data_IF_503772469239
#
_entry.id   IF_503772469239
#
_cell.length_a   1.000
_cell.length_b   1.000
_cell.length_c   1.000
_cell.angle_alpha   90.00
_cell.angle_beta   90.00
_cell.angle_gamma   90.00
#
_symmetry.space_group_name_H-M   'P 1'
#
loop_
_entity.id
_entity.type
_entity.pdbx_description
1 polymer ?
#
# COMPACT_ATOMS: atom_id res chain seq x y z
N UNK A 1 10.38 5.47 -30.14
CA UNK A 1 10.36 4.16 -29.09
C UNK A 1 9.38 3.66 -27.75
N UNK A 2 9.57 5.27 -27.30
CA UNK A 2 8.16 4.88 -25.97
C UNK A 2 6.99 5.22 -26.24
N UNK A 3 6.41 5.89 -27.50
CA UNK A 3 5.30 5.79 -27.96
C UNK A 3 4.63 4.75 -28.48
N UNK A 4 5.58 3.86 -29.03
CA UNK A 4 4.99 2.28 -29.39
C UNK A 4 4.98 1.40 -28.21
N UNK A 5 6.15 1.75 -27.14
CA UNK A 5 6.07 1.20 -26.12
C UNK A 5 4.54 1.43 -25.30
N UNK A 6 4.14 2.35 -25.39
CA UNK A 6 2.81 2.99 -24.04
C UNK A 6 2.02 1.86 -25.39
N UNK A 7 2.03 2.19 -26.65
CA UNK A 7 0.81 1.73 -27.32
C UNK A 7 0.34 0.08 -27.55
N UNK A 8 1.83 0.00 -27.33
CA UNK A 8 1.63 -1.87 -27.61
C UNK A 8 1.32 -2.35 -25.69
N UNK A 9 1.56 -1.60 -24.75
CA UNK A 9 1.36 -1.75 -23.53
C UNK A 9 -0.30 -1.75 -23.00
N UNK A 10 -0.52 -0.47 -23.28
CA UNK A 10 -2.43 -0.52 -23.41
C UNK A 10 -2.94 -1.39 -24.57
N UNK A 11 -2.38 -1.71 -25.63
CA UNK A 11 -2.90 -2.76 -26.29
C UNK A 11 -2.96 -4.30 -25.89
N UNK A 12 -1.79 -4.95 -25.35
CA UNK A 12 -1.63 -5.82 -24.94
C UNK A 12 -2.52 -5.56 -23.25
N UNK A 13 -2.59 -4.84 -22.23
CA UNK A 13 -3.47 -4.83 -21.40
C UNK A 13 -4.36 -5.01 -21.45
N UNK A 14 -5.27 -4.12 -22.86
CA UNK A 14 -6.84 -4.37 -23.28
C UNK A 14 -7.34 -5.44 -23.25
N UNK A 15 -6.26 -6.65 -24.43
CA UNK A 15 -6.86 -7.41 -24.78
C UNK A 15 -6.92 -8.78 -23.59
N UNK A 16 -5.91 -8.88 -22.85
CA UNK A 16 -6.21 -9.81 -21.88
C UNK A 16 -6.84 -9.36 -20.76
N UNK A 17 -7.21 -8.26 -20.33
CA UNK A 17 -8.22 -7.68 -19.17
C UNK A 17 -9.44 -8.60 -19.51
N UNK A 18 -9.91 -8.25 -20.92
CA UNK A 18 -11.25 -8.62 -21.44
C UNK A 18 -11.54 -10.31 -21.76
N UNK A 19 -10.12 -11.19 -21.61
CA UNK A 19 -10.33 -12.49 -21.40
C UNK A 19 -10.55 -12.90 -20.27
N UNK A 20 -10.11 -12.25 -19.20
CA UNK A 20 -10.21 -12.46 -17.63
C UNK A 20 -11.79 -12.13 -17.02
N UNK A 21 -12.00 -13.20 -15.69
CA UNK A 21 -13.06 -13.08 -15.32
C UNK A 21 -13.16 -11.65 -14.20
N UNK A 22 -14.06 -10.93 -13.92
CA UNK A 22 -14.06 -9.81 -12.92
C UNK A 22 -13.43 -9.34 -11.97
N UNK A 23 -13.19 -10.31 -11.48
CA UNK A 23 -12.41 -10.62 -10.09
C UNK A 23 -11.26 -10.97 -10.14
N UNK A 24 -10.56 -11.60 -11.28
CA UNK A 24 -9.15 -11.48 -11.71
C UNK A 24 -8.89 -10.20 -12.40
N UNK A 25 -9.34 -9.17 -12.84
CA UNK A 25 -8.58 -8.16 -13.47
C UNK A 25 -7.52 -6.94 -12.67
N UNK A 26 -8.06 -7.25 -11.37
CA UNK A 26 -7.30 -6.36 -10.36
C UNK A 26 -6.35 -6.86 -10.03
N UNK A 27 -5.99 -8.31 -9.89
CA UNK A 27 -4.33 -8.97 -9.89
C UNK A 27 -4.07 -8.82 -10.65
N UNK A 28 -4.40 -8.97 -12.27
CA UNK A 28 -4.08 -8.98 -13.05
C UNK A 28 -3.47 -7.50 -13.55
N UNK A 29 -4.17 -6.94 -13.17
CA UNK A 29 -3.34 -5.34 -13.12
C UNK A 29 -2.44 -4.89 -12.31
N UNK A 30 -2.52 -5.04 -11.17
CA UNK A 30 -1.16 -5.05 -10.40
C UNK A 30 0.37 -5.72 -10.60
N UNK A 31 -0.17 -6.82 -10.97
CA UNK A 31 0.69 -7.96 -11.09
C UNK A 31 1.63 -7.13 -13.06
N UNK A 32 0.98 -6.73 -13.47
CA UNK A 32 1.07 -6.30 -14.84
C UNK A 32 1.67 -5.27 -14.84
N UNK A 33 1.45 -4.29 -14.06
CA UNK A 33 2.27 -2.98 -13.70
C UNK A 33 3.20 -3.04 -13.04
N UNK A 34 3.22 -4.16 -12.20
CA UNK A 34 4.91 -4.45 -11.71
C UNK A 34 5.79 -5.48 -12.47
N UNK A 35 5.54 -5.55 -13.58
CA UNK A 35 6.49 -6.28 -14.51
C UNK A 35 6.50 -5.52 -15.50
N UNK A 36 5.90 -4.22 -16.25
CA UNK A 36 6.04 -3.29 -17.00
C UNK A 36 7.16 -1.77 -16.40
N UNK A 37 6.93 -1.44 -14.76
CA UNK A 37 7.72 -0.59 -14.00
C UNK A 37 7.93 -0.48 -12.78
N UNK A 38 8.47 -2.20 -12.56
CA UNK A 38 9.22 -2.53 -11.66
C UNK A 38 9.73 -1.43 -10.72
N UNK A 39 10.46 -0.26 -11.03
CA UNK A 39 10.86 0.65 -10.28
C UNK A 39 10.09 1.41 -9.18
N UNK A 40 9.18 1.52 -9.61
CA UNK A 40 7.68 1.84 -8.90
C UNK A 40 7.31 1.33 -7.32
N UNK A 41 8.05 -0.07 -7.46
CA UNK A 41 8.18 -0.67 -6.06
C UNK A 41 9.40 -0.64 -5.41
N UNK A 42 9.51 -0.33 -4.24
CA UNK A 42 10.69 -0.47 -3.57
C UNK A 42 10.52 -2.35 -2.80
N UNK A 43 12.30 -1.94 -2.40
CA UNK A 43 12.81 -3.54 -1.81
C UNK A 43 11.53 -4.12 -0.58
N UNK A 44 10.55 -5.01 -0.67
CA UNK A 44 10.03 -5.61 0.39
C UNK A 44 8.62 -4.98 -0.10
N UNK A 45 8.32 -3.98 -0.67
CA UNK A 45 7.28 -3.50 -0.47
C UNK A 45 6.08 -4.06 -1.10
N UNK A 46 6.68 -4.88 -2.07
CA UNK A 46 5.41 -5.99 -2.83
C UNK A 46 5.42 -7.01 -1.92
N UNK A 47 6.65 -7.43 -1.26
CA UNK A 47 6.49 -8.73 -0.34
C UNK A 47 5.08 -8.53 1.16
N UNK A 48 5.63 -7.49 1.23
CA UNK A 48 4.40 -6.68 2.20
C UNK A 48 2.94 -6.65 1.60
N UNK A 49 2.90 -6.36 0.76
CA UNK A 49 1.41 -6.02 -0.31
C UNK A 49 1.12 -7.15 -0.56
N UNK A 50 1.46 -8.55 -0.54
CA UNK A 50 0.92 -9.56 -0.36
C UNK A 50 0.65 -10.45 0.88
N UNK A 51 0.99 -10.42 1.83
CA UNK A 51 1.76 -10.91 3.33
C UNK A 51 2.64 -11.95 3.26
N UNK A 52 3.46 -12.19 1.89
CA UNK A 52 4.62 -12.91 2.13
C UNK A 52 5.82 -12.85 2.95
N UNK A 53 6.17 -11.34 3.37
CA UNK A 53 7.25 -11.43 4.33
C UNK A 53 7.06 -12.01 5.61
N UNK A 54 8.01 -13.28 5.64
CA UNK A 54 8.33 -13.80 6.86
C UNK A 54 8.42 -13.28 7.98
N UNK A 55 7.70 -12.99 8.95
CA UNK A 55 7.94 -12.14 10.27
C UNK A 55 9.28 -13.22 11.13
N UNK A 56 10.44 -12.99 11.06
CA UNK A 56 11.55 -13.76 11.51
C UNK A 56 11.67 -13.47 13.35
N UNK A 57 10.52 -13.36 14.17
CA UNK A 57 10.25 -13.52 15.00
C UNK A 57 9.01 -13.02 15.78
N UNK A 58 8.19 -13.64 15.79
CA UNK A 58 6.93 -13.92 16.53
C UNK A 58 6.29 -13.09 17.87
N UNK A 59 8.00 -12.66 18.40
CA UNK A 59 7.91 -12.13 20.18
C UNK A 59 8.04 -10.52 20.23
N UNK A 60 7.91 -9.97 19.30
CA UNK A 60 8.41 -8.76 19.82
C UNK A 60 7.28 -7.66 19.15
N UNK A 61 5.44 -8.18 18.93
CA UNK A 61 4.48 -7.25 19.29
C UNK A 61 5.02 -6.34 20.50
N UNK A 62 5.96 -5.34 20.54
CA UNK A 62 6.03 -4.01 21.11
C UNK A 62 5.16 -3.31 20.43
N UNK A 63 3.77 -3.43 21.01
CA UNK A 63 2.07 -2.72 20.82
C UNK A 63 2.79 -1.41 20.16
N UNK A 64 2.44 -1.43 18.52
CA UNK A 64 1.98 0.20 18.14
C UNK A 64 1.34 0.66 19.01
N UNK A 65 1.11 1.57 19.69
CA UNK A 65 0.32 2.57 20.47
C UNK A 65 -0.07 3.45 20.06
N UNK A 66 -1.21 3.23 19.12
CA UNK A 66 -1.51 4.36 18.28
C UNK A 66 -2.85 4.26 18.30
N UNK A 67 -3.67 5.61 19.49
CA UNK A 67 -4.88 5.53 20.14
C UNK A 67 -5.86 5.61 18.77
N UNK A 68 -5.64 5.86 17.80
CA UNK A 68 -7.07 5.78 16.96
C UNK A 68 -7.19 4.75 15.68
N UNK A 69 -6.62 3.74 16.06
CA UNK A 69 -6.29 2.56 15.22
C UNK A 69 -7.03 1.82 16.14
N UNK A 70 -7.67 0.57 15.71
CA UNK A 70 -8.36 -0.82 15.85
C UNK A 70 -7.02 -1.47 16.53
N UNK A 71 -7.66 -2.82 17.10
CA UNK A 71 -6.82 -3.73 17.36
C UNK A 71 -5.93 -4.39 16.26
N UNK A 72 -6.87 -4.57 15.04
CA UNK A 72 -6.27 -5.23 13.82
C UNK A 72 -5.48 -4.54 13.43
N UNK A 73 -5.82 -3.69 12.71
CA UNK A 73 -4.91 -2.30 12.43
C UNK A 73 -3.77 -1.62 13.20
N UNK A 74 -3.71 -2.24 14.71
CA UNK A 74 -2.21 -1.91 14.87
C UNK A 74 -1.06 -3.17 14.84
N UNK A 75 -1.70 -4.31 14.70
CA UNK A 75 -1.09 -5.30 14.65
C UNK A 75 -0.42 -5.28 12.74
N UNK A 76 -1.48 -5.08 11.98
CA UNK A 76 -1.22 -4.64 10.78
C UNK A 76 0.42 -3.54 10.35
N UNK A 77 0.40 -2.28 11.39
CA UNK A 77 0.90 -1.18 11.75
C UNK A 77 2.17 -1.25 12.10
N UNK A 78 2.01 -2.85 13.26
CA UNK A 78 3.55 -3.34 13.90
C UNK A 78 3.89 -3.80 12.79
N UNK A 79 3.40 -5.09 11.65
CA UNK A 79 4.10 -5.11 11.04
C UNK A 79 4.67 -4.69 9.73
N UNK A 80 4.36 -3.01 9.40
CA UNK A 80 4.65 -2.43 8.54
C UNK A 80 5.89 -1.77 9.19
N UNK A 81 6.03 -1.35 10.45
CA UNK A 81 6.96 -0.54 11.17
C UNK A 81 8.32 -2.02 11.48
N UNK A 82 8.14 -3.03 11.27
CA UNK A 82 9.15 -4.20 11.28
C UNK A 82 9.54 -4.54 9.75
N UNK A 83 8.61 -4.22 8.48
CA UNK A 83 9.04 -4.53 7.51
C UNK A 83 9.29 -3.71 6.69
N UNK A 84 8.80 -2.22 7.11
CA UNK A 84 8.94 -1.20 6.35
C UNK A 84 9.43 0.04 7.17
N UNK A 85 10.42 0.12 7.98
CA UNK A 85 10.41 0.78 9.26
C UNK A 85 10.85 2.64 8.78
N UNK A 86 11.34 2.62 7.75
CA UNK A 86 11.83 4.01 6.89
C UNK A 86 9.87 4.71 6.89
N UNK A 87 9.09 3.35 6.00
CA UNK A 87 8.21 4.25 5.78
C UNK A 87 7.21 4.53 7.08
N UNK A 88 7.05 3.73 7.78
CA UNK A 88 6.09 3.95 9.38
C UNK A 88 6.57 5.10 10.17
N UNK A 89 8.30 5.64 9.77
CA UNK A 89 8.48 6.70 10.14
C UNK A 89 8.30 8.29 9.63
N UNK A 90 8.07 7.72 8.15
CA UNK A 90 7.71 8.63 7.31
C UNK A 90 6.24 9.20 7.47
N UNK A 91 5.47 8.22 8.07
CA UNK A 91 3.53 8.39 8.11
C UNK A 91 3.16 9.26 9.54
N UNK A 92 3.88 8.87 10.49
CA UNK A 92 3.77 9.64 11.13
C UNK A 92 2.73 9.19 12.68
N UNK A 93 2.24 7.99 12.34
CA UNK A 93 0.90 7.57 12.66
C UNK A 93 0.82 7.93 14.12
N UNK A 94 1.42 8.10 15.09
CA UNK A 94 1.35 8.56 16.29
C UNK A 94 1.26 9.74 16.55
N UNK A 95 0.73 10.86 15.34
CA UNK A 95 0.87 11.99 15.56
C UNK A 95 -1.03 12.44 15.14
N UNK A 96 -1.73 12.07 15.85
CA UNK A 96 -3.51 11.73 16.00
C UNK A 96 -3.92 13.26 15.26
N UNK A 97 -3.61 14.34 15.30
CA UNK A 97 -3.62 15.24 15.06
C UNK A 97 -4.25 15.45 13.45
N UNK A 98 -2.69 15.27 12.83
CA UNK A 98 -2.71 15.18 11.41
C UNK A 98 -3.59 13.72 11.01
N UNK A 99 -3.94 12.53 11.20
CA UNK A 99 -4.61 11.97 10.85
C UNK A 99 -6.10 11.81 10.86
N UNK A 100 -6.86 12.61 11.85
CA UNK A 100 -7.65 12.63 12.25
C UNK A 100 -8.66 13.03 11.16
N UNK A 101 -8.71 13.50 10.29
CA UNK A 101 -9.58 13.20 9.32
C UNK A 101 -9.67 12.54 8.37
N UNK A 102 -8.20 11.63 7.72
CA UNK A 102 -8.73 10.17 7.20
C UNK A 102 -9.15 9.29 8.53
N UNK A 103 -9.17 9.21 9.46
CA UNK A 103 -10.14 8.33 10.55
C UNK A 103 -11.14 8.14 10.31
N UNK A 104 -11.71 9.29 9.99
CA UNK A 104 -13.28 10.45 10.26
C UNK A 104 -13.92 9.29 8.81
N UNK A 105 -13.05 9.76 8.18
CA UNK A 105 -13.83 9.57 6.36
C UNK A 105 -14.43 8.21 5.75
N UNK A 106 -15.32 7.95 5.28
CA UNK A 106 -15.59 6.96 4.24
C UNK A 106 -14.57 6.82 3.29
N UNK A 107 -14.42 8.08 2.48
CA UNK A 107 -12.96 7.71 1.72
C UNK A 107 -11.78 8.30 1.61
N UNK A 108 -11.14 7.78 3.16
CA UNK A 108 -10.16 7.38 4.02
C UNK A 108 -8.74 7.92 2.76
N UNK A 109 -8.91 6.48 1.81
CA UNK A 109 -7.90 6.88 0.62
C UNK A 109 -7.28 8.43 -0.20
N UNK A 110 -9.19 9.28 -0.26
CA UNK A 110 -8.61 10.37 -0.48
C UNK A 110 -8.17 11.54 0.06
N UNK A 111 -7.87 10.49 1.75
CA UNK A 111 -8.25 12.04 2.67
C UNK A 111 -7.30 11.93 3.59
N UNK A 112 -5.50 11.19 3.03
CA UNK A 112 -4.42 11.02 3.34
C UNK A 112 -3.77 12.23 3.60
N UNK A 113 -3.51 12.55 4.93
CA UNK A 113 -2.37 14.19 4.63
C UNK A 113 -1.83 14.32 3.64
N UNK A 114 -2.08 15.90 3.08
CA UNK A 114 -0.99 16.28 1.78
C UNK A 114 0.38 16.18 2.57
N UNK A 115 1.00 16.60 3.99
CA UNK A 115 2.34 16.65 4.00
C UNK A 115 2.63 15.29 4.18
N UNK A 116 1.88 14.08 4.40
CA UNK A 116 2.58 12.34 4.24
C UNK A 116 2.27 12.43 2.73
N UNK A 117 1.72 12.22 1.88
CA UNK A 117 1.76 12.12 0.63
C UNK A 117 2.77 13.06 -0.20
N UNK A 118 3.01 14.22 -0.04
CA UNK A 118 3.83 14.23 -0.46
C UNK A 118 5.21 13.83 -0.74
N UNK A 119 5.32 12.93 0.79
CA UNK A 119 7.05 12.25 0.88
C UNK A 119 6.95 10.71 0.84
N UNK A 120 5.70 10.45 0.16
CA UNK A 120 5.85 8.85 0.19
C UNK A 120 5.14 8.51 -1.59
N UNK A 121 5.55 7.28 -2.13
CA UNK A 121 5.31 7.07 -3.61
C UNK A 121 3.73 6.95 -3.53
N UNK A 122 2.98 6.82 -4.69
CA UNK A 122 1.59 6.43 -4.76
C UNK A 122 1.22 4.80 -4.24
N UNK A 123 2.36 3.77 -4.27
CA UNK A 123 2.14 2.50 -4.06
C UNK A 123 2.08 2.43 -2.47
N UNK A 124 3.24 2.78 -1.79
CA UNK A 124 3.31 3.53 -0.43
C UNK A 124 2.47 3.91 0.04
N UNK A 125 1.50 5.03 -0.47
CA UNK A 125 0.49 5.33 -0.17
C UNK A 125 -1.03 3.86 -0.06
N UNK A 126 -0.76 3.28 -0.73
CA UNK A 126 -1.81 1.82 -0.71
C UNK A 126 -0.89 1.09 0.44
N UNK A 127 -0.27 1.01 0.87
CA UNK A 127 0.59 0.05 1.88
C UNK A 127 -0.14 0.94 3.07
N UNK A 128 -0.01 2.02 3.27
CA UNK A 128 -0.63 3.16 4.18
C UNK A 128 -1.69 2.65 4.53
N UNK A 129 -2.65 2.73 3.67
CA UNK A 129 -4.38 2.34 3.45
C UNK A 129 -4.44 1.15 3.86
N UNK A 130 -3.83 0.12 3.13
CA UNK A 130 -3.63 -1.48 3.79
C UNK A 130 -3.63 -1.76 5.76
N UNK A 131 -2.40 -0.78 5.94
CA UNK A 131 -2.21 -1.31 7.14
C UNK A 131 -2.95 -0.22 8.28
N UNK A 132 -3.91 0.62 7.85
CA UNK A 132 -4.40 1.86 9.30
C UNK A 132 -5.99 1.04 8.48
N UNK A 133 -6.24 0.93 7.30
CA UNK A 133 -8.06 0.79 7.35
C UNK A 133 -8.27 -0.29 5.75
N UNK A 134 -7.83 -1.58 6.54
CA UNK A 134 -8.01 -2.58 5.07
C UNK A 134 -9.15 -2.92 4.81
N UNK A 135 -10.88 -2.09 5.48
CA UNK A 135 -11.82 -2.29 4.49
C UNK A 135 -12.07 -1.19 3.14
N UNK A 136 -10.71 -0.83 2.62
CA UNK A 136 -10.45 -0.05 1.79
C UNK A 136 -9.40 -0.08 0.95
#
# INVERSE_FOLDING_TARGET
LETLRRSLNSSTFNIVSRSLFKVDRLMFSLNYLRAIQPNLFADNEWGFFCGNLIDGNEQATSGVSIAWLDDESKIAAAKLQRSLPTLYRTLQLDDQGTWSEYAKSTDAEKQVPKSVEAKITPFQKVLAVQATRPDR
#
